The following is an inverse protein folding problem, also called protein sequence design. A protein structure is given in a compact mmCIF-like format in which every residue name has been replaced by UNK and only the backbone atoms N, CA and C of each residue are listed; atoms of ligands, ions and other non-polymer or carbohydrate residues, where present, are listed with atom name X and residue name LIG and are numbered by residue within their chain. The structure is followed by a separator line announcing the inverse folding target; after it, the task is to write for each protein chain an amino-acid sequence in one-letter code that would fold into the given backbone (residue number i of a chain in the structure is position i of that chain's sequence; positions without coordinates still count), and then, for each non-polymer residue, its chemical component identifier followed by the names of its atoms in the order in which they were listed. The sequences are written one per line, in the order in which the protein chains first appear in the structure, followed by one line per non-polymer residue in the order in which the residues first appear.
data_IF_699098653548
#
_entry.id   IF_699098653548
#
_cell.length_a   1.000
_cell.length_b   1.000
_cell.length_c   1.000
_cell.angle_alpha   90.00
_cell.angle_beta   90.00
_cell.angle_gamma   90.00
#
_symmetry.space_group_name_H-M   'P 1'
#
loop_
_entity.id
_entity.type
_entity.pdbx_description
1 polymer ?
#
# COMPACT_ATOMS: atom_id res chain seq x y z
N UNK A 1 -53.98 -20.29 -20.68
CA UNK A 1 -52.57 -20.21 -20.92
C UNK A 1 -51.58 -18.91 -20.46
N UNK A 2 -52.20 -18.65 -19.44
CA UNK A 2 -50.90 -17.75 -18.23
C UNK A 2 -50.39 -17.86 -17.11
N UNK A 3 -50.32 -19.50 -17.02
CA UNK A 3 -49.99 -19.99 -15.76
C UNK A 3 -48.24 -20.34 -16.12
N UNK A 4 -47.68 -20.07 -17.29
CA UNK A 4 -46.41 -20.85 -17.60
C UNK A 4 -45.48 -19.84 -17.80
N UNK A 5 -45.76 -18.07 -17.73
CA UNK A 5 -44.94 -17.33 -17.61
C UNK A 5 -44.27 -16.79 -16.56
N UNK A 6 -45.19 -16.68 -15.61
CA UNK A 6 -45.10 -16.07 -14.27
C UNK A 6 -43.73 -16.87 -13.24
N UNK A 7 -43.90 -18.23 -13.79
CA UNK A 7 -42.82 -19.10 -12.97
C UNK A 7 -41.38 -18.72 -13.34
N UNK A 8 -41.43 -18.55 -14.81
CA UNK A 8 -39.70 -18.38 -15.25
C UNK A 8 -39.69 -17.00 -14.77
N UNK A 9 -39.86 -16.07 -14.85
CA UNK A 9 -39.53 -14.49 -14.50
C UNK A 9 -39.32 -14.61 -13.04
N UNK A 10 -39.79 -15.66 -11.88
CA UNK A 10 -39.60 -15.71 -10.43
C UNK A 10 -38.36 -16.34 -10.68
N UNK A 11 -38.13 -17.48 -11.44
CA UNK A 11 -36.34 -18.06 -11.27
C UNK A 11 -35.62 -17.20 -11.94
N UNK A 12 -35.34 -16.29 -12.71
CA UNK A 12 -34.61 -15.24 -13.04
C UNK A 12 -34.25 -14.23 -11.92
N UNK A 13 -35.23 -14.04 -11.20
CA UNK A 13 -35.03 -13.20 -10.31
C UNK A 13 -34.48 -13.52 -9.01
N UNK A 14 -34.68 -14.51 -9.01
CA UNK A 14 -33.41 -15.60 -7.70
C UNK A 14 -32.57 -16.03 -8.18
N UNK A 15 -32.04 -16.05 -9.54
CA UNK A 15 -30.58 -15.85 -9.61
C UNK A 15 -29.59 -14.78 -9.93
N UNK A 16 -30.46 -13.75 -10.04
CA UNK A 16 -29.81 -12.53 -9.91
C UNK A 16 -29.68 -11.71 -8.31
N UNK A 17 -29.83 -12.39 -7.00
CA UNK A 17 -29.71 -12.19 -5.69
C UNK A 17 -28.49 -12.82 -5.07
N UNK A 18 -28.10 -13.66 -6.35
CA UNK A 18 -26.90 -14.41 -5.80
C UNK A 18 -25.49 -13.69 -5.48
N UNK A 19 -25.16 -12.65 -5.63
CA UNK A 19 -24.14 -12.53 -5.50
C UNK A 19 -23.53 -10.68 -5.51
N UNK A 20 -23.96 -10.77 -4.21
CA UNK A 20 -22.93 -9.73 -3.35
C UNK A 20 -22.98 -10.22 -1.92
N UNK A 21 -21.91 -11.53 -2.01
CA UNK A 21 -21.32 -11.45 -0.25
C UNK A 21 -20.56 -10.59 -0.16
N UNK A 22 -21.85 -9.41 0.52
CA UNK A 22 -21.59 -8.72 1.66
C UNK A 22 -20.44 -8.61 2.28
N UNK A 23 -19.06 -8.49 2.06
CA UNK A 23 -18.06 -8.12 3.11
C UNK A 23 -17.91 -7.29 3.87
N UNK A 24 -18.50 -7.72 5.45
CA UNK A 24 -18.87 -6.43 6.12
C UNK A 24 -17.80 -5.62 6.47
N UNK A 25 -16.53 -6.54 6.34
CA UNK A 25 -14.74 -5.76 7.12
C UNK A 25 -13.99 -6.30 5.63
N UNK A 26 -13.53 -5.11 5.21
CA UNK A 26 -11.84 -5.17 3.94
C UNK A 26 -10.65 -5.97 5.15
N UNK A 27 -10.22 -6.06 4.61
CA UNK A 27 -8.79 -6.50 5.39
C UNK A 27 -7.36 -5.60 4.35
N UNK A 28 -7.03 -5.07 5.04
CA UNK A 28 -5.34 -4.48 4.18
C UNK A 28 -4.44 -4.89 4.71
N UNK A 29 -3.31 -5.32 3.70
CA UNK A 29 -2.10 -5.63 4.00
C UNK A 29 -1.04 -4.44 3.60
N UNK A 30 -0.18 -4.14 4.33
CA UNK A 30 0.71 -3.39 4.30
C UNK A 30 1.87 -3.99 4.37
N UNK A 31 2.83 -3.76 3.15
CA UNK A 31 4.43 -3.43 3.45
C UNK A 31 4.91 -2.45 3.76
N UNK A 32 5.98 -2.21 4.25
CA UNK A 32 6.83 -1.26 4.49
C UNK A 32 7.92 -1.53 5.18
N UNK A 33 8.66 0.01 5.49
CA UNK A 33 9.93 0.11 6.08
C UNK A 33 9.76 0.51 7.47
N UNK A 34 10.79 1.15 8.17
CA UNK A 34 10.33 1.69 10.26
C UNK A 34 9.10 2.61 10.38
N UNK A 35 8.92 3.31 9.37
CA UNK A 35 7.71 4.26 9.99
C UNK A 35 6.74 3.81 9.65
N UNK A 36 6.24 2.11 8.64
CA UNK A 36 5.32 1.34 8.84
C UNK A 36 4.98 0.55 9.60
N UNK A 37 6.10 0.49 10.43
CA UNK A 37 6.03 -0.82 11.24
C UNK A 37 4.72 -1.46 12.88
N UNK A 38 4.51 -1.48 13.26
CA UNK A 38 3.27 -1.82 14.10
C UNK A 38 3.75 -1.17 15.25
N UNK A 39 4.79 -0.44 15.32
CA UNK A 39 4.90 0.59 16.90
C UNK A 39 4.02 1.62 16.60
N UNK A 40 4.55 1.82 15.26
CA UNK A 40 4.00 3.38 15.05
C UNK A 40 2.63 3.48 14.72
N UNK A 41 1.86 2.97 14.57
CA UNK A 41 0.37 2.97 14.79
C UNK A 41 -0.64 3.57 13.64
N UNK A 42 -0.24 4.56 13.11
CA UNK A 42 -0.50 5.18 11.90
C UNK A 42 -1.51 4.31 11.26
N UNK A 43 -0.76 2.91 10.98
CA UNK A 43 -1.72 1.86 10.27
C UNK A 43 -2.97 1.44 10.44
N UNK A 44 -2.68 1.09 11.69
CA UNK A 44 -3.78 0.61 12.74
C UNK A 44 -4.63 1.08 13.07
N UNK A 45 -4.57 2.34 13.16
CA UNK A 45 -5.52 3.56 13.53
C UNK A 45 -6.22 3.80 12.38
N UNK A 46 -5.49 3.85 11.34
CA UNK A 46 -6.32 3.97 9.58
C UNK A 46 -7.07 2.83 9.51
N UNK A 47 -6.73 1.90 9.45
CA UNK A 47 -7.40 0.93 9.37
C UNK A 47 -8.83 0.91 10.12
N UNK A 48 -8.60 1.01 11.70
CA UNK A 48 -10.02 0.90 12.62
C UNK A 48 -11.01 2.03 12.11
N UNK A 49 -10.71 2.88 11.66
CA UNK A 49 -10.93 4.49 10.86
C UNK A 49 -12.11 3.80 9.82
N UNK A 50 -11.84 2.52 9.37
CA UNK A 50 -12.19 2.39 8.01
C UNK A 50 -13.00 1.10 7.97
N UNK A 51 -12.91 0.66 9.48
CA UNK A 51 -13.11 -0.31 10.21
C UNK A 51 -12.70 -1.75 9.05
N UNK A 52 -11.77 -1.84 8.80
CA UNK A 52 -10.82 -2.85 8.05
C UNK A 52 -10.24 -3.52 9.12
N UNK A 53 -9.86 -4.83 9.02
CA UNK A 53 -8.46 -5.19 9.12
C UNK A 53 -7.31 -5.53 8.83
N UNK A 54 -6.10 -5.14 9.68
CA UNK A 54 -4.96 -5.14 9.17
C UNK A 54 -4.31 -6.03 9.33
N UNK A 55 -3.40 -6.05 8.34
CA UNK A 55 -2.08 -7.35 8.58
C UNK A 55 -1.02 -6.34 8.14
N UNK A 56 0.10 -6.37 9.02
CA UNK A 56 1.15 -5.32 8.66
C UNK A 56 2.39 -5.82 8.91
N UNK A 57 2.82 -6.33 8.00
CA UNK A 57 4.05 -6.70 7.42
C UNK A 57 5.43 -5.91 7.25
N UNK A 58 5.39 -4.52 7.41
CA UNK A 58 6.44 -3.40 7.64
C UNK A 58 7.50 -4.15 8.79
N UNK A 59 8.77 -3.98 8.08
CA UNK A 59 10.17 -4.62 8.94
C UNK A 59 10.82 -3.31 8.66
N UNK A 60 11.75 -2.57 9.59
CA UNK A 60 12.43 -2.03 10.14
C UNK A 60 13.64 -2.17 8.68
N UNK A 61 14.45 -0.87 8.43
CA UNK A 61 15.21 -1.21 7.38
C UNK A 61 15.11 -2.10 5.95
N UNK A 62 13.93 -2.72 5.74
CA UNK A 62 13.47 -2.98 4.75
C UNK A 62 13.24 -2.59 3.98
N UNK A 63 13.51 -2.82 2.55
CA UNK A 63 13.71 -2.24 1.02
C UNK A 63 12.12 -2.71 0.38
N UNK A 64 12.14 -1.86 -0.76
CA UNK A 64 10.86 -2.56 -1.98
C UNK A 64 11.68 -4.13 -2.49
N UNK A 65 12.67 -4.52 -2.62
CA UNK A 65 13.27 -5.80 -2.65
C UNK A 65 12.97 -6.67 -1.55
N UNK A 66 12.59 -6.58 -0.83
CA UNK A 66 12.53 -7.81 0.59
C UNK A 66 10.77 -7.86 0.34
N UNK A 67 10.37 -7.34 0.14
CA UNK A 67 9.18 -6.98 -0.28
C UNK A 67 8.91 -8.11 -1.69
N UNK A 68 10.07 -7.74 -2.62
CA UNK A 68 9.16 -8.71 -3.86
C UNK A 68 9.79 -10.30 -3.53
N UNK A 69 10.82 -10.24 -2.65
CA UNK A 69 11.65 -11.39 -2.07
C UNK A 69 10.69 -12.71 -1.53
N UNK A 70 10.27 -11.74 -0.73
CA UNK A 70 9.28 -11.93 0.41
C UNK A 70 8.15 -12.76 -1.05
N UNK A 71 7.27 -12.16 -1.61
CA UNK A 71 6.35 -12.50 -2.56
C UNK A 71 7.29 -13.83 -3.65
N UNK A 72 8.58 -13.85 -3.93
CA UNK A 72 9.17 -15.16 -4.60
C UNK A 72 8.83 -16.33 -3.30
N UNK A 73 9.03 -15.94 -2.45
CA UNK A 73 9.43 -17.55 -1.66
C UNK A 73 7.87 -17.53 -0.88
N UNK A 74 7.11 -17.24 -0.80
CA UNK A 74 5.55 -17.38 -0.71
C UNK A 74 5.45 -16.68 0.89
N UNK A 75 5.87 -15.33 1.40
CA UNK A 75 5.68 -15.41 2.75
C UNK A 75 5.37 -14.13 2.99
N UNK A 76 4.95 -13.39 1.59
CA UNK A 76 4.69 -11.79 2.08
C UNK A 76 3.20 -12.30 3.13
N UNK A 77 2.28 -13.40 2.18
CA UNK A 77 1.09 -13.57 2.92
C UNK A 77 0.71 -14.82 2.50
N UNK A 78 0.14 -15.76 3.48
CA UNK A 78 -0.43 -17.36 2.66
C UNK A 78 -1.65 -17.11 1.41
N UNK A 79 -1.73 -17.93 1.08
CA UNK A 79 -2.91 -18.38 0.16
C UNK A 79 -4.20 -18.18 1.26
N UNK A 80 -4.44 -18.22 2.03
CA UNK A 80 -6.19 -17.99 3.04
C UNK A 80 -6.19 -16.59 3.05
N UNK A 81 -4.61 -15.57 3.46
CA UNK A 81 -4.74 -14.52 4.07
C UNK A 81 -4.77 -13.37 2.39
N UNK A 82 -4.36 -14.01 1.36
CA UNK A 82 -4.36 -13.77 -0.07
C UNK A 82 -5.65 -13.23 -0.67
N UNK A 83 -6.48 -14.35 -0.23
CA UNK A 83 -7.66 -14.79 -1.03
C UNK A 83 -8.82 -13.30 -0.59
N UNK A 84 -8.26 -13.25 1.25
CA UNK A 84 -9.25 -11.87 2.37
C UNK A 84 -8.84 -10.55 1.99
N UNK A 85 -7.49 -10.50 1.07
CA UNK A 85 -6.71 -9.28 1.33
C UNK A 85 -7.88 -8.64 0.04
N UNK A 86 -8.22 -7.26 0.64
CA UNK A 86 -8.89 -6.60 0.04
C UNK A 86 -8.00 -4.91 -1.18
N UNK A 87 -7.04 -4.66 0.03
CA UNK A 87 -6.14 -3.65 -0.20
C UNK A 87 -4.87 -3.79 -0.20
N UNK A 88 -3.71 -3.59 -1.03
CA UNK A 88 -2.30 -3.30 -0.60
C UNK A 88 -1.83 -2.36 -0.78
N UNK A 89 -0.99 -1.76 0.32
CA UNK A 89 -0.35 -1.22 0.48
C UNK A 89 0.82 -1.02 0.64
N UNK A 90 1.78 -0.07 0.03
CA UNK A 90 3.19 0.01 0.03
C UNK A 90 3.52 1.14 0.28
N UNK A 91 4.77 0.74 1.59
CA UNK A 91 4.93 2.41 1.99
C UNK A 91 6.92 1.94 2.14
N UNK A 92 7.10 2.09 1.30
CA UNK A 92 8.73 1.76 1.04
C UNK A 92 9.39 2.95 1.21
N UNK A 93 11.01 3.04 1.31
CA UNK A 93 11.39 4.27 1.94
C UNK A 93 12.93 4.64 1.11
N UNK A 94 12.70 5.00 0.29
CA UNK A 94 13.72 4.83 -0.82
C UNK A 94 14.54 6.38 -1.12
N UNK A 95 15.93 6.59 -1.46
CA UNK A 95 16.75 8.06 -1.60
C UNK A 95 16.20 8.16 -3.45
N UNK A 96 15.83 6.54 -3.93
CA UNK A 96 16.43 6.96 -5.68
C UNK A 96 15.02 6.90 -6.15
N UNK A 97 15.07 6.81 -7.38
CA UNK A 97 13.68 6.73 -8.41
C UNK A 97 13.58 5.58 -8.45
N UNK A 98 11.85 5.10 -8.43
CA UNK A 98 11.33 4.21 -8.55
C UNK A 98 10.49 3.55 -9.44
N UNK A 99 10.58 5.14 -10.62
CA UNK A 99 9.88 4.81 -12.31
C UNK A 99 11.45 5.21 -13.15
N UNK A 100 11.92 3.94 -13.13
CA UNK A 100 12.83 4.05 -14.42
C UNK A 100 12.53 3.09 -15.46
N UNK A 101 11.22 3.49 -16.72
CA UNK A 101 11.21 2.79 -17.63
C UNK A 101 12.61 1.63 -18.28
N UNK A 102 13.79 2.35 -18.47
CA UNK A 102 14.43 1.85 -19.22
C UNK A 102 15.10 0.30 -19.01
N UNK A 103 14.61 -0.10 -17.45
CA UNK A 103 15.09 -1.20 -16.92
C UNK A 103 14.14 -2.25 -16.79
N UNK A 104 12.68 -1.77 -17.33
CA UNK A 104 11.36 -2.59 -16.76
C UNK A 104 11.63 -3.75 -17.59
N UNK A 105 10.55 -4.71 -17.58
CA UNK A 105 10.92 -5.93 -18.31
C UNK A 105 9.05 -6.09 -18.56
N UNK A 106 8.48 -6.36 -19.49
CA UNK A 106 7.50 -6.82 -20.07
C UNK A 106 6.45 -7.96 -19.44
N UNK A 107 7.38 -8.91 -18.97
CA UNK A 107 6.66 -10.06 -18.24
C UNK A 107 7.18 -10.01 -16.53
N UNK A 108 6.92 -9.80 -15.72
CA UNK A 108 7.52 -9.85 -14.55
C UNK A 108 8.31 -11.14 -14.22
N UNK A 109 8.04 -12.24 -14.59
CA UNK A 109 9.01 -13.28 -14.89
C UNK A 109 10.44 -13.19 -15.38
N UNK A 110 10.08 -11.97 -16.21
CA UNK A 110 11.59 -12.07 -16.94
C UNK A 110 12.92 -11.00 -16.20
N UNK A 111 12.51 -11.25 -14.65
CA UNK A 111 13.42 -10.45 -14.07
C UNK A 111 14.36 -11.53 -13.32
N UNK A 112 15.64 -11.11 -13.04
CA UNK A 112 16.46 -12.07 -12.52
C UNK A 112 16.39 -11.82 -10.89
N UNK A 113 16.10 -12.98 -10.34
CA UNK A 113 15.86 -13.08 -9.07
C UNK A 113 16.81 -13.77 -8.20
N UNK A 114 17.03 -13.72 -6.71
CA UNK A 114 16.16 -12.53 -5.93
C UNK A 114 16.83 -11.32 -6.20
N UNK A 115 15.84 -10.05 -5.52
CA UNK A 115 16.17 -8.75 -5.98
C UNK A 115 17.27 -8.50 -5.11
N UNK A 116 17.84 -7.37 -5.40
CA UNK A 116 19.28 -6.58 -4.58
C UNK A 116 18.67 -5.31 -4.35
N UNK A 117 18.74 -4.94 -3.28
CA UNK A 117 18.16 -4.39 -2.02
C UNK A 117 18.64 -2.26 -3.24
N UNK A 118 19.47 -2.48 -4.01
CA UNK A 118 19.60 -1.40 -4.67
C UNK A 118 18.60 -1.84 -6.62
N UNK A 119 17.47 -2.31 -6.44
CA UNK A 119 16.95 -2.63 -7.55
C UNK A 119 15.69 -1.68 -7.72
N UNK A 120 15.52 -0.69 -7.32
CA UNK A 120 14.41 0.04 -6.66
C UNK A 120 13.31 0.18 -7.62
N UNK A 121 13.23 0.54 -8.96
CA UNK A 121 12.00 0.30 -10.01
C UNK A 121 11.83 -0.60 -10.35
N UNK A 122 12.95 -1.67 -10.79
CA UNK A 122 12.38 -3.24 -11.18
C UNK A 122 11.80 -4.08 -10.00
N UNK A 123 12.12 -4.09 -8.77
CA UNK A 123 11.12 -4.11 -7.74
C UNK A 123 9.76 -3.65 -7.44
N UNK A 124 9.68 -2.41 -7.96
CA UNK A 124 8.30 -1.83 -7.74
C UNK A 124 7.26 -3.24 -8.87
N UNK A 125 8.46 -2.81 -10.15
CA UNK A 125 7.32 -2.97 -11.39
C UNK A 125 6.95 -4.43 -11.13
N UNK A 126 7.97 -5.24 -10.54
CA UNK A 126 8.12 -6.87 -10.00
C UNK A 126 6.68 -6.66 -9.15
N UNK A 127 6.32 -6.53 -7.99
CA UNK A 127 6.00 -6.25 -6.92
C UNK A 127 4.63 -6.07 -7.48
N UNK A 128 4.11 -5.03 -8.28
CA UNK A 128 2.74 -4.73 -9.15
C UNK A 128 2.76 -5.53 -9.86
N UNK A 129 2.89 -5.71 -10.97
CA UNK A 129 2.51 -6.94 -11.19
C UNK A 129 2.44 -8.14 -11.12
N UNK A 130 3.18 -8.73 -10.48
CA UNK A 130 3.04 -10.12 -9.69
C UNK A 130 1.78 -10.02 -9.20
N UNK A 131 1.34 -9.08 -8.07
CA UNK A 131 0.23 -8.98 -7.72
C UNK A 131 -1.17 -8.52 -8.09
N UNK A 132 -0.98 -8.17 -9.68
CA UNK A 132 -2.09 -8.38 -10.69
C UNK A 132 -1.96 -9.88 -11.08
N UNK A 133 -1.14 -10.10 -11.53
CA UNK A 133 -1.48 -11.59 -11.78
C UNK A 133 -1.75 -12.79 -10.96
N UNK A 134 -1.49 -12.88 -9.78
CA UNK A 134 -1.82 -13.36 -8.51
C UNK A 134 -3.29 -13.04 -8.36
N UNK A 135 -3.75 -11.96 -8.41
CA UNK A 135 -5.07 -11.67 -8.48
C UNK A 135 -5.98 -11.85 -9.38
N UNK A 136 -5.18 -12.10 -10.62
CA UNK A 136 -5.92 -12.63 -11.72
C UNK A 136 -6.13 -14.03 -11.51
N UNK A 137 -5.10 -14.67 -11.66
CA UNK A 137 -5.07 -16.24 -10.96
C UNK A 137 -5.99 -16.38 -10.32
N UNK A 138 -6.16 -16.06 -9.62
CA UNK A 138 -7.29 -16.62 -8.00
C UNK A 138 -8.65 -17.21 -8.94
N UNK A 139 -8.89 -16.81 -10.43
CA UNK A 139 -9.95 -17.30 -10.85
C UNK A 139 -9.91 -18.80 -11.30
N UNK A 140 -8.48 -19.49 -11.09
CA UNK A 140 -8.60 -20.57 -11.53
C UNK A 140 -8.43 -21.70 -10.36
N UNK A 141 -8.00 -20.74 -9.31
CA UNK A 141 -7.86 -21.73 -7.32
C UNK A 141 -9.24 -22.12 -6.89
N UNK A 142 -9.65 -23.64 -7.18
CA UNK A 142 -10.57 -24.27 -6.61
C UNK A 142 -11.11 -23.51 -5.05
N UNK A 143 -10.18 -23.25 -4.48
CA UNK A 143 -10.42 -22.78 -3.02
C UNK A 143 -10.69 -21.61 -2.94
N UNK A 144 -10.32 -20.41 -3.96
CA UNK A 144 -10.48 -19.24 -3.76
C UNK A 144 -12.17 -19.01 -3.90
N UNK A 145 -12.76 -17.87 -3.11
CA UNK A 145 -14.33 -17.42 -3.46
C UNK A 145 -14.18 -16.68 -4.79
N UNK A 146 -12.97 -16.53 -5.61
CA UNK A 146 -12.98 -15.89 -6.82
C UNK A 146 -13.21 -17.31 -8.07
N UNK A 147 -12.88 -18.32 -7.75
CA UNK A 147 -12.61 -19.60 -8.54
C UNK A 147 -14.25 -19.05 -9.63
N UNK A 148 -13.73 -19.58 -10.58
CA UNK A 148 -14.47 -19.00 -11.68
C UNK A 148 -15.12 -17.29 -12.18
N UNK A 149 -14.17 -16.77 -11.70
CA UNK A 149 -15.07 -15.36 -11.89
C UNK A 149 -14.37 -15.01 -13.11
N UNK A 150 -15.16 -13.69 -13.82
CA UNK A 150 -14.31 -13.55 -14.92
C UNK A 150 -12.92 -12.98 -15.24
N UNK A 151 -12.63 -11.98 -14.15
CA UNK A 151 -11.20 -11.43 -14.01
C UNK A 151 -10.41 -11.68 -12.84
N UNK A 152 -11.26 -13.12 -12.11
CA UNK A 152 -10.27 -12.86 -11.00
C UNK A 152 -10.61 -12.04 -9.57
N UNK A 153 -9.73 -11.72 -8.51
CA UNK A 153 -9.85 -10.91 -7.58
C UNK A 153 -9.36 -9.68 -7.88
N UNK A 154 -10.17 -8.71 -7.48
CA UNK A 154 -10.18 -7.21 -7.66
C UNK A 154 -8.83 -6.43 -7.11
N UNK A 155 -8.19 -6.45 -8.11
CA UNK A 155 -6.89 -5.81 -7.35
C UNK A 155 -6.67 -4.10 -6.89
N UNK A 156 -6.04 -4.01 -6.33
CA UNK A 156 -6.56 -2.78 -5.10
C UNK A 156 -5.24 -2.66 -4.49
N UNK A 157 -3.78 -1.85 -5.36
CA UNK A 157 -3.16 -1.10 -4.82
C UNK A 157 -2.63 0.27 -4.19
N UNK A 158 -2.17 0.88 -2.97
CA UNK A 158 -2.17 2.13 -2.85
C UNK A 158 -0.49 2.23 -2.34
N UNK A 159 -0.29 3.20 -2.94
CA UNK A 159 1.23 3.66 -2.81
C UNK A 159 1.53 4.93 -1.57
N UNK A 160 2.05 5.04 -1.20
CA UNK A 160 2.47 5.70 -0.14
C UNK A 160 3.96 6.55 -0.18
N UNK A 161 3.94 8.12 -0.05
CA UNK A 161 5.46 9.09 -0.24
C UNK A 161 5.73 8.52 0.85
N UNK A 162 7.26 9.07 0.81
CA UNK A 162 8.08 9.05 2.25
C UNK A 162 7.06 9.85 2.89
N UNK A 163 7.33 10.31 4.60
CA UNK A 163 7.07 10.58 5.29
C UNK A 163 6.84 12.14 5.55
N UNK A 164 7.80 12.92 4.84
CA UNK A 164 8.50 14.15 4.63
C UNK A 164 9.17 14.19 3.10
N UNK A 165 9.45 15.20 3.18
CA UNK A 165 9.79 16.21 1.98
C UNK A 165 11.52 15.91 1.56
N UNK A 166 11.93 15.53 2.84
CA UNK A 166 13.79 14.99 1.85
C UNK A 166 13.81 14.03 1.39
N UNK A 167 13.30 13.37 0.87
CA UNK A 167 13.13 12.62 -0.37
C UNK A 167 12.01 12.59 -1.78
N UNK A 168 12.90 13.97 -2.42
CA UNK A 168 11.90 14.52 -3.30
C UNK A 168 11.95 13.59 -4.82
N UNK A 169 12.76 13.19 -5.02
CA UNK A 169 13.08 12.14 -6.17
C UNK A 169 12.22 10.89 -5.93
N UNK A 170 11.67 10.45 -4.71
CA UNK A 170 11.53 9.25 -3.94
C UNK A 170 9.75 9.66 -4.77
N UNK A 171 9.74 10.61 -3.85
CA UNK A 171 8.22 11.29 -3.90
C UNK A 171 7.52 11.72 -5.40
N UNK A 172 8.33 12.05 -5.68
CA UNK A 172 7.88 12.32 -7.82
C UNK A 172 7.70 11.16 -7.92
N UNK A 173 8.53 10.18 -8.12
CA UNK A 173 8.81 9.13 -9.00
C UNK A 173 7.41 7.60 -8.48
N UNK A 174 7.10 7.90 -7.32
CA UNK A 174 5.94 7.22 -6.68
C UNK A 174 4.28 7.80 -7.23
N UNK A 175 4.52 9.04 -7.34
CA UNK A 175 3.03 9.91 -8.05
C UNK A 175 3.80 9.91 -9.57
N UNK A 176 4.54 9.54 -10.13
CA UNK A 176 4.35 9.15 -11.65
C UNK A 176 4.15 7.50 -11.89
N UNK A 177 4.26 6.52 -10.71
CA UNK A 177 4.24 5.19 -11.17
C UNK A 177 2.98 4.78 -10.64
N UNK A 178 2.10 5.43 -9.52
CA UNK A 178 0.48 6.25 -9.41
C UNK A 178 -0.33 6.36 -10.52
N UNK A 179 0.05 6.87 -11.59
CA UNK A 179 -0.56 7.79 -12.70
C UNK A 179 -0.55 6.76 -13.23
N UNK A 180 0.55 6.06 -13.96
CA UNK A 180 0.95 5.18 -14.73
C UNK A 180 0.13 3.85 -14.45
N UNK A 181 -0.31 3.60 -12.74
CA UNK A 181 -1.05 2.21 -13.21
C UNK A 181 -2.71 2.93 -12.44
N UNK A 182 -2.84 4.15 -12.58
CA UNK A 182 -3.75 4.56 -12.06
C UNK A 182 -4.32 4.06 -10.24
N UNK A 183 -3.01 3.74 -9.38
CA UNK A 183 -3.14 3.72 -8.34
C UNK A 183 -3.20 4.87 -7.37
N UNK A 184 -4.90 4.86 -6.33
CA UNK A 184 -4.01 5.84 -5.22
C UNK A 184 -3.39 6.18 -4.46
N UNK A 185 -2.56 7.43 -4.06
CA UNK A 185 -1.20 7.93 -3.23
C UNK A 185 -1.92 8.45 -2.22
N UNK A 186 -0.88 8.00 -1.24
CA UNK A 186 -0.93 8.42 -0.11
C UNK A 186 0.42 9.35 0.51
N UNK A 187 -0.04 10.97 0.00
CA UNK A 187 0.77 11.83 0.07
C UNK A 187 1.50 12.24 1.48
N UNK A 188 2.16 11.60 1.76
CA UNK A 188 2.32 11.80 3.30
C UNK A 188 3.53 13.01 3.50
N UNK A 189 4.27 13.46 2.59
CA UNK A 189 5.52 14.52 2.40
C UNK A 189 4.78 15.57 2.43
N UNK A 190 3.14 15.26 1.82
CA UNK A 190 2.59 17.04 1.58
C UNK A 190 1.84 17.59 3.15
N UNK A 191 1.08 16.16 3.56
CA UNK A 191 -0.24 16.39 4.31
C UNK A 191 0.21 16.57 5.56
N UNK A 192 1.36 15.57 6.30
CA UNK A 192 1.06 15.75 7.74
C UNK A 192 1.76 16.74 8.15
N UNK A 193 2.57 17.73 7.81
CA UNK A 193 3.13 18.56 8.66
C UNK A 193 4.61 18.29 9.25
N UNK A 194 5.18 16.91 8.60
CA UNK A 194 6.38 16.76 9.34
C UNK A 194 7.73 16.53 8.15
N UNK A 195 7.82 18.44 7.89
CA UNK A 195 8.72 19.20 6.80
C UNK A 195 9.90 19.29 7.02
N UNK A 196 10.77 19.18 6.32
CA UNK A 196 12.53 19.50 6.60
C UNK A 196 12.52 20.41 6.01
N UNK A 197 11.90 21.23 5.57
CA UNK A 197 11.64 22.43 4.85
C UNK A 197 11.08 23.74 5.06
N UNK A 198 9.62 23.29 5.42
CA UNK A 198 9.31 24.25 6.09
C UNK A 198 9.64 24.49 8.13
N UNK A 199 9.75 25.77 8.07
CA UNK A 199 9.84 26.37 9.37
C UNK A 199 8.76 26.57 9.94
N UNK A 200 8.63 26.83 11.81
CA UNK A 200 7.72 26.91 12.50
C UNK A 200 7.82 28.84 12.48
N UNK A 201 7.15 29.49 12.36
CA UNK A 201 6.70 30.52 12.15
C UNK A 201 7.28 31.69 13.22
N UNK A 202 6.91 31.07 14.56
CA UNK A 202 7.68 31.77 15.77
C UNK A 202 8.84 31.51 16.26
N UNK A 203 9.10 29.92 15.90
CA UNK A 203 10.37 29.36 16.28
C UNK A 203 12.03 29.36 15.51
N UNK A 204 11.33 29.58 14.12
CA UNK A 204 12.05 29.62 13.64
C UNK A 204 12.83 27.88 13.20
N UNK A 205 12.30 26.93 13.84
CA UNK A 205 12.46 25.48 14.04
C UNK A 205 12.03 24.69 13.10
N UNK A 206 12.48 23.87 11.91
CA UNK A 206 11.92 22.96 11.34
C UNK A 206 11.03 22.39 11.42
N UNK A 207 9.90 21.91 10.88
CA UNK A 207 8.56 21.46 11.36
C UNK A 207 8.72 19.46 12.18
N UNK A 208 9.74 19.50 10.76
CA UNK A 208 10.10 18.14 11.41
C UNK A 208 11.00 17.97 12.94
N UNK A 209 11.54 18.79 13.23
CA UNK A 209 12.84 18.67 14.45
C UNK A 209 11.59 19.35 15.96
N UNK A 210 10.17 19.65 15.79
CA UNK A 210 9.63 19.78 16.38
C UNK A 210 8.91 18.93 16.92
N UNK A 211 8.23 18.27 15.93
CA UNK A 211 7.30 16.64 16.47
C UNK A 211 8.49 15.52 15.96
N UNK A 212 9.84 15.37 16.54
CA UNK A 212 10.76 14.33 15.90
C UNK A 212 10.62 13.56 17.05
N UNK A 213 10.93 12.17 16.83
CA UNK A 213 11.07 11.12 17.83
C UNK A 213 12.53 10.73 18.33
N UNK A 214 13.13 11.45 16.86
CA UNK A 214 14.56 11.46 16.87
C UNK A 214 15.51 12.19 15.58
N UNK A 215 16.81 12.18 15.48
CA UNK A 215 17.05 13.38 14.29
C UNK A 215 18.15 12.45 13.67
N UNK A 216 18.66 12.71 11.99
CA UNK A 216 19.45 12.68 11.71
C UNK A 216 19.98 14.04 11.05
N UNK A 217 21.48 13.88 11.04
CA UNK A 217 22.55 14.81 10.07
C UNK A 217 22.99 14.20 8.57
N UNK A 218 22.23 15.20 7.75
CA UNK A 218 23.03 14.53 6.00
C UNK A 218 23.34 16.17 5.86
N UNK A 219 24.49 16.21 5.03
CA UNK A 219 24.97 17.22 4.33
C UNK A 219 24.91 18.66 5.30
N UNK A 220 25.80 18.22 6.60
CA UNK A 220 25.24 19.51 7.71
C UNK A 220 24.85 19.86 7.76
N UNK A 221 23.18 19.56 7.77
CA UNK A 221 22.14 19.35 8.33
C UNK A 221 21.57 18.90 9.33
N UNK A 222 20.73 19.04 10.40
CA UNK A 222 20.10 18.34 10.93
C UNK A 222 18.74 18.43 11.07
N UNK A 223 18.17 17.39 11.02
CA UNK A 223 16.15 17.27 10.85
C UNK A 223 15.71 16.68 11.62
N UNK A 224 14.58 16.33 11.49
CA UNK A 224 13.70 15.61 12.32
C UNK A 224 13.36 14.17 11.52
N UNK A 225 14.02 12.93 11.76
CA UNK A 225 13.77 11.89 10.94
C UNK A 225 12.69 10.81 10.97
N UNK A 226 12.20 10.19 12.31
CA UNK A 226 10.98 9.53 12.58
C UNK A 226 10.23 10.95 13.56
N UNK A 227 8.71 10.94 13.28
CA UNK A 227 7.79 11.22 14.60
C UNK A 227 8.00 10.32 15.82
N UNK A 228 7.47 10.44 16.69
CA UNK A 228 7.16 9.45 17.97
C UNK A 228 6.51 8.60 17.33
N UNK A 229 6.25 7.92 17.58
CA UNK A 229 5.69 6.39 17.49
C UNK A 229 4.34 6.59 18.84
N UNK A 230 3.31 5.76 18.13
CA UNK A 230 2.05 5.06 18.97
C UNK A 230 1.32 6.51 18.88
N UNK A 231 -0.24 6.15 19.33
CA UNK A 231 -1.22 6.40 19.07
C UNK A 231 -1.50 7.86 19.56
N UNK A 232 -0.55 8.27 20.18
CA UNK A 232 -0.85 9.62 21.06
C UNK A 232 0.13 10.54 20.35
N UNK A 233 0.65 10.27 19.55
CA UNK A 233 1.92 11.13 17.90
C UNK A 233 0.70 11.53 17.24
N UNK A 234 0.72 13.38 17.44
CA UNK A 234 -0.25 13.96 16.53
C UNK A 234 0.50 13.70 15.15
N UNK A 235 1.88 13.32 14.77
CA UNK A 235 1.83 13.31 13.28
C UNK A 235 1.44 11.91 13.32
N UNK A 236 1.36 10.69 13.77
CA UNK A 236 0.69 9.30 13.55
C UNK A 236 -0.71 9.53 13.54
N UNK A 237 -1.72 10.36 13.96
CA UNK A 237 -3.00 10.81 14.14
C UNK A 237 -3.11 11.01 12.65
N UNK A 238 -1.93 12.34 12.50
CA UNK A 238 -2.94 12.92 10.98
C UNK A 238 -2.38 11.80 9.98
N UNK A 239 -1.35 10.82 9.85
CA UNK A 239 -1.15 9.81 8.76
C UNK A 239 -2.11 9.10 8.50
N UNK A 240 -2.94 8.42 9.68
CA UNK A 240 -3.71 7.78 9.57
C UNK A 240 -5.26 8.60 9.66
N UNK A 241 -5.42 9.48 9.47
CA UNK A 241 -6.43 10.45 8.91
C UNK A 241 -6.50 10.59 7.30
N UNK A 242 -5.31 10.83 7.11
CA UNK A 242 -4.81 10.87 5.70
C UNK A 242 -4.99 9.87 4.41
N UNK A 243 -4.69 8.64 5.31
CA UNK A 243 -4.84 7.77 4.96
C UNK A 243 -6.39 6.69 4.95
N UNK A 244 -6.81 6.87 6.28
CA UNK A 244 -8.32 6.65 6.09
C UNK A 244 -9.13 7.62 4.86
N UNK A 245 -8.79 8.68 4.56
CA UNK A 245 -9.27 9.49 3.64
C UNK A 245 -9.46 9.13 2.23
N UNK A 246 -7.76 8.76 2.10
CA UNK A 246 -7.11 7.90 0.69
C UNK A 246 -7.90 6.95 0.27
N UNK A 247 -8.46 6.01 1.46
CA UNK A 247 -9.37 5.19 0.62
C UNK A 247 -10.92 5.20 0.72
N UNK A 248 -11.44 6.75 1.69
CA UNK A 248 -12.91 6.17 1.19
C UNK A 248 -13.24 7.05 -0.43
#
# INVERSE_FOLDING_TARGET
MYKRITLFTFICLLALAGIAQNKDTYTILLSGASFAEPNNKWFEMGCRALHAIPINRAVSAESIAHTANKMLDGTLYTPEEFDNIDVFVLMQVHEKDVYNEANLKENYKDYKTPFDASDYAVCYDYVIKRYISDCYNQKFNPKSRYYNTPYGKPVSIVLCTHWHDSRPIFNTSVRKLAEKWGFPVVEFDRYIGFSKKQKHPVTGKQYSLIYTGDSQKTHGEVFGWHPPHGEHSFIQQRMAALFADTQS
#
